data_IF_653689741660
#
_entry.id   IF_653689741660
#
_cell.length_a   1.000
_cell.length_b   1.000
_cell.length_c   1.000
_cell.angle_alpha   90.00
_cell.angle_beta   90.00
_cell.angle_gamma   90.00
#
_symmetry.space_group_name_H-M   'P 1'
#
loop_
_entity.id
_entity.type
_entity.pdbx_description
1 polymer ?
2 polymer ?
3 polymer ?
4 water ?
#
# COMPACT_ATOMS: atom_id res chain seq x y z
N UNK A 1 26.13 -7.37 -11.39
CA UNK A 1 24.88 -6.59 -11.58
C UNK A 1 25.23 -5.10 -11.66
N UNK A 2 24.57 -4.36 -12.55
CA UNK A 2 24.73 -2.88 -12.63
C UNK A 2 24.01 -2.26 -11.42
N UNK A 3 24.74 -1.49 -10.60
CA UNK A 3 24.17 -0.73 -9.46
C UNK A 3 23.62 0.60 -9.98
N UNK A 4 22.36 0.83 -9.67
CA UNK A 4 21.61 2.05 -10.03
C UNK A 4 21.41 2.85 -8.74
N UNK A 5 22.07 4.00 -8.60
CA UNK A 5 22.00 4.85 -7.39
C UNK A 5 21.16 6.09 -7.72
N UNK A 6 20.21 6.41 -6.85
CA UNK A 6 19.29 7.55 -7.04
C UNK A 6 19.47 8.52 -5.87
N UNK A 7 19.50 9.80 -6.20
CA UNK A 7 19.50 10.92 -5.23
C UNK A 7 18.52 11.97 -5.72
N UNK A 8 17.82 12.69 -4.83
CA UNK A 8 17.84 12.39 -3.39
C UNK A 8 17.08 11.11 -3.03
N UNK A 9 17.27 10.61 -1.81
CA UNK A 9 16.50 9.46 -1.27
C UNK A 9 15.03 9.89 -1.21
N UNK A 10 14.77 11.15 -0.84
CA UNK A 10 13.41 11.71 -0.77
C UNK A 10 13.46 13.23 -0.94
N UNK A 11 12.36 13.81 -1.41
CA UNK A 11 12.18 15.27 -1.44
C UNK A 11 10.71 15.60 -1.26
N UNK A 12 10.49 16.78 -0.73
CA UNK A 12 9.18 17.38 -0.45
C UNK A 12 9.12 18.68 -1.26
N UNK A 13 8.22 18.75 -2.24
CA UNK A 13 8.04 19.90 -3.17
C UNK A 13 6.59 20.34 -3.14
N UNK A 14 6.37 21.66 -3.21
CA UNK A 14 5.03 22.28 -3.27
C UNK A 14 4.46 22.03 -4.66
N UNK A 15 3.13 22.00 -4.74
CA UNK A 15 2.39 21.98 -6.03
C UNK A 15 2.87 23.16 -6.90
N UNK A 16 3.16 22.89 -8.17
CA UNK A 16 3.59 23.86 -9.19
C UNK A 16 5.10 24.05 -9.26
N UNK A 17 5.87 23.50 -8.31
CA UNK A 17 7.35 23.65 -8.28
C UNK A 17 7.94 22.62 -9.23
N UNK A 18 9.14 22.86 -9.80
CA UNK A 18 9.77 21.88 -10.67
C UNK A 18 10.45 20.79 -9.82
N UNK A 19 10.66 19.60 -10.41
CA UNK A 19 11.33 18.44 -9.79
C UNK A 19 12.42 17.89 -10.71
N UNK A 20 13.57 17.56 -10.14
CA UNK A 20 14.71 16.90 -10.81
C UNK A 20 15.23 15.79 -9.88
N UNK A 21 15.21 14.55 -10.36
CA UNK A 21 15.74 13.35 -9.67
C UNK A 21 16.87 12.78 -10.52
N UNK A 22 17.98 12.41 -9.87
CA UNK A 22 19.18 11.86 -10.53
C UNK A 22 19.27 10.35 -10.30
N UNK A 23 19.86 9.67 -11.28
CA UNK A 23 20.05 8.21 -11.34
C UNK A 23 21.45 7.97 -11.91
N UNK A 24 22.32 7.27 -11.20
CA UNK A 24 23.70 7.00 -11.68
C UNK A 24 23.89 5.48 -11.81
N UNK A 25 24.43 5.03 -12.95
CA UNK A 25 24.72 3.60 -13.20
C UNK A 25 26.22 3.34 -12.95
N UNK A 26 26.54 2.14 -12.49
CA UNK A 26 27.92 1.69 -12.18
C UNK A 26 28.64 1.34 -13.48
N UNK A 27 27.93 1.27 -14.61
CA UNK A 27 28.58 1.23 -15.96
C UNK A 27 27.69 1.86 -17.02
N UNK A 28 28.30 2.23 -18.15
CA UNK A 28 27.63 2.86 -19.29
C UNK A 28 26.40 2.03 -19.66
N UNK A 29 25.27 2.69 -19.90
CA UNK A 29 24.02 2.01 -20.32
C UNK A 29 23.86 2.13 -21.84
N UNK A 30 24.88 2.65 -22.53
CA UNK A 30 24.92 2.74 -24.03
C UNK A 30 25.30 1.35 -24.54
N UNK A 31 24.37 0.68 -25.22
CA UNK A 31 24.54 -0.70 -25.73
C UNK A 31 25.24 -0.62 -27.10
N UNK A 32 25.87 -1.71 -27.55
CA UNK A 32 26.59 -1.78 -28.85
C UNK A 32 25.65 -1.57 -30.04
N UNK A 33 24.32 -1.66 -29.84
CA UNK A 33 23.30 -1.41 -30.89
C UNK A 33 22.97 0.10 -30.95
N UNK A 34 23.62 0.92 -30.12
CA UNK A 34 23.49 2.40 -30.16
C UNK A 34 22.38 2.92 -29.25
N UNK A 35 21.57 2.02 -28.70
CA UNK A 35 20.41 2.40 -27.84
C UNK A 35 20.84 2.39 -26.38
N UNK A 36 20.19 3.21 -25.55
CA UNK A 36 20.45 3.33 -24.09
C UNK A 36 19.19 2.90 -23.33
N UNK A 37 19.24 1.73 -22.70
CA UNK A 37 18.04 1.06 -22.17
C UNK A 37 17.88 1.48 -20.71
N UNK A 38 17.69 2.78 -20.49
CA UNK A 38 17.33 3.30 -19.13
C UNK A 38 15.86 3.72 -19.12
N UNK A 39 15.13 3.30 -18.10
CA UNK A 39 13.67 3.49 -17.98
C UNK A 39 13.34 3.97 -16.56
N UNK A 40 12.16 4.55 -16.40
CA UNK A 40 11.63 5.03 -15.09
C UNK A 40 10.21 4.49 -14.89
N UNK A 41 9.89 4.13 -13.64
CA UNK A 41 8.54 3.68 -13.22
C UNK A 41 8.18 4.50 -11.96
N UNK A 42 6.90 4.56 -11.65
CA UNK A 42 6.40 5.23 -10.41
C UNK A 42 5.52 4.22 -9.69
N UNK A 43 5.69 4.09 -8.38
CA UNK A 43 4.80 3.29 -7.51
C UNK A 43 4.21 4.23 -6.45
N UNK A 44 2.91 4.51 -6.56
CA UNK A 44 2.13 5.41 -5.66
C UNK A 44 1.63 4.55 -4.50
N UNK A 45 1.14 5.17 -3.41
CA UNK A 45 0.83 4.44 -2.17
C UNK A 45 0.10 3.08 -2.24
N UNK A 46 0.73 2.01 -1.72
CA UNK A 46 0.22 0.64 -1.63
C UNK A 46 -0.07 -0.05 -2.97
N UNK A 47 0.28 0.56 -4.11
CA UNK A 47 -0.12 0.05 -5.45
C UNK A 47 1.07 -0.54 -6.20
N UNK A 48 0.76 -1.14 -7.34
CA UNK A 48 1.74 -1.69 -8.32
C UNK A 48 2.33 -0.54 -9.13
N UNK A 49 3.62 -0.64 -9.52
CA UNK A 49 4.23 0.33 -10.41
C UNK A 49 3.46 0.58 -11.71
N UNK A 50 3.73 1.76 -12.30
CA UNK A 50 3.34 2.15 -13.68
C UNK A 50 4.60 2.60 -14.44
N UNK A 51 4.77 2.22 -15.70
CA UNK A 51 5.87 2.75 -16.53
C UNK A 51 5.65 4.22 -16.87
N UNK A 52 6.71 5.03 -16.86
CA UNK A 52 6.68 6.47 -17.24
C UNK A 52 7.51 6.70 -18.50
N UNK A 53 8.77 6.27 -18.49
CA UNK A 53 9.80 6.62 -19.50
C UNK A 53 10.59 5.37 -19.89
N UNK A 54 11.01 5.31 -21.15
CA UNK A 54 11.93 4.28 -21.69
C UNK A 54 12.86 4.98 -22.68
N UNK A 55 13.96 4.31 -23.00
CA UNK A 55 15.02 4.84 -23.90
C UNK A 55 15.34 6.28 -23.49
N UNK A 56 15.56 6.49 -22.18
CA UNK A 56 16.07 7.74 -21.54
C UNK A 56 15.00 8.82 -21.49
N UNK A 57 14.30 9.07 -22.60
CA UNK A 57 13.51 10.32 -22.82
C UNK A 57 12.16 10.07 -23.50
N UNK A 58 11.79 8.80 -23.80
CA UNK A 58 10.51 8.50 -24.49
C UNK A 58 9.39 8.29 -23.46
N UNK A 59 8.33 9.10 -23.52
CA UNK A 59 7.20 9.02 -22.57
C UNK A 59 6.34 7.80 -22.94
N UNK A 60 6.05 6.94 -21.96
CA UNK A 60 5.05 5.86 -22.12
C UNK A 60 3.71 6.50 -22.49
N UNK A 61 2.89 5.77 -23.23
CA UNK A 61 1.55 6.21 -23.70
C UNK A 61 0.74 6.72 -22.49
N UNK A 62 0.18 7.92 -22.62
CA UNK A 62 -0.77 8.51 -21.64
C UNK A 62 -0.07 9.28 -20.54
N UNK A 63 1.27 9.25 -20.49
CA UNK A 63 2.05 9.91 -19.40
C UNK A 63 2.05 11.41 -19.70
N UNK A 64 1.68 12.28 -18.72
CA UNK A 64 1.64 13.72 -18.96
C UNK A 64 2.99 14.26 -19.43
N UNK A 65 3.00 15.31 -20.25
CA UNK A 65 4.25 15.84 -20.87
C UNK A 65 4.93 16.81 -19.90
N UNK A 66 4.43 16.91 -18.64
CA UNK A 66 5.13 17.57 -17.51
C UNK A 66 6.38 16.76 -17.18
N UNK A 67 6.37 15.47 -17.53
CA UNK A 67 7.48 14.51 -17.29
C UNK A 67 8.42 14.52 -18.50
N UNK A 68 9.71 14.45 -18.21
CA UNK A 68 10.77 14.26 -19.23
C UNK A 68 11.98 13.59 -18.58
N UNK A 69 12.79 12.92 -19.41
CA UNK A 69 14.05 12.30 -19.01
C UNK A 69 15.16 12.82 -19.88
N UNK A 70 16.36 12.95 -19.31
CA UNK A 70 17.61 13.27 -20.04
C UNK A 70 18.73 12.41 -19.47
N UNK A 71 19.86 12.39 -20.19
CA UNK A 71 21.09 11.77 -19.71
C UNK A 71 21.97 11.37 -20.86
N UNK A 72 22.98 10.57 -20.54
CA UNK A 72 24.11 10.23 -21.41
C UNK A 72 24.49 8.78 -21.20
N UNK A 73 25.54 8.50 -20.42
CA UNK A 73 26.18 7.17 -20.37
C UNK A 73 25.91 6.52 -19.01
N UNK A 74 26.23 7.23 -17.92
CA UNK A 74 26.03 6.76 -16.52
C UNK A 74 25.22 7.76 -15.70
N UNK A 75 24.83 8.93 -16.26
CA UNK A 75 24.05 9.96 -15.53
C UNK A 75 22.73 10.20 -16.28
N UNK A 76 21.63 10.14 -15.54
CA UNK A 76 20.26 10.31 -16.07
C UNK A 76 19.45 11.11 -15.07
N UNK A 77 18.50 11.89 -15.58
CA UNK A 77 17.59 12.71 -14.75
C UNK A 77 16.15 12.51 -15.22
N UNK A 78 15.23 12.41 -14.27
CA UNK A 78 13.78 12.56 -14.51
C UNK A 78 13.40 13.94 -14.01
N UNK A 79 12.63 14.68 -14.80
CA UNK A 79 12.20 16.05 -14.49
C UNK A 79 10.68 16.12 -14.57
N UNK A 80 10.09 16.86 -13.64
CA UNK A 80 8.67 17.28 -13.65
C UNK A 80 8.71 18.81 -13.74
N UNK A 81 8.14 19.40 -14.80
CA UNK A 81 8.15 20.86 -15.04
C UNK A 81 7.39 21.54 -13.91
N UNK A 82 6.24 20.95 -13.54
CA UNK A 82 5.22 21.46 -12.61
C UNK A 82 4.69 20.28 -11.77
N UNK A 83 5.01 20.20 -10.47
CA UNK A 83 4.54 19.04 -9.65
C UNK A 83 3.03 19.21 -9.37
N UNK A 84 2.29 18.10 -9.47
CA UNK A 84 0.85 18.00 -9.15
C UNK A 84 0.67 17.01 -7.97
N UNK A 85 -0.47 17.10 -7.26
CA UNK A 85 -0.73 16.35 -6.02
C UNK A 85 -0.59 14.85 -6.29
N UNK A 86 -1.01 14.40 -7.47
CA UNK A 86 -1.01 12.95 -7.82
C UNK A 86 0.37 12.45 -8.28
N UNK A 87 1.41 13.28 -8.31
CA UNK A 87 2.77 12.82 -8.72
C UNK A 87 3.49 12.13 -7.55
N UNK A 88 2.91 12.13 -6.35
CA UNK A 88 3.56 11.58 -5.13
C UNK A 88 3.83 10.08 -5.29
N UNK A 89 4.87 9.58 -4.64
CA UNK A 89 5.19 8.14 -4.60
C UNK A 89 6.69 7.91 -4.78
N UNK A 90 7.07 6.71 -5.18
CA UNK A 90 8.50 6.32 -5.27
C UNK A 90 8.81 6.15 -6.74
N UNK A 91 9.76 6.93 -7.24
CA UNK A 91 10.28 6.88 -8.63
C UNK A 91 11.50 5.95 -8.63
N UNK A 92 11.52 4.99 -9.56
CA UNK A 92 12.68 4.07 -9.72
C UNK A 92 13.16 4.20 -11.16
N UNK A 93 14.45 4.47 -11.35
CA UNK A 93 15.10 4.20 -12.65
C UNK A 93 15.43 2.71 -12.72
N UNK A 94 15.60 2.17 -13.90
CA UNK A 94 15.95 0.73 -14.04
C UNK A 94 16.55 0.54 -15.42
N UNK A 95 17.43 -0.43 -15.58
CA UNK A 95 18.23 -0.59 -16.83
C UNK A 95 18.02 -1.99 -17.41
N UNK A 96 18.16 -2.12 -18.74
CA UNK A 96 18.03 -3.42 -19.44
C UNK A 96 19.02 -3.48 -20.60
N UNK A 97 20.19 -2.84 -20.45
CA UNK A 97 21.35 -2.91 -21.39
C UNK A 97 22.18 -4.15 -21.02
N UNK A 98 22.28 -4.46 -19.72
CA UNK A 98 23.12 -5.57 -19.18
C UNK A 98 22.27 -6.55 -18.38
N UNK A 99 22.56 -7.85 -18.52
CA UNK A 99 21.94 -8.94 -17.73
C UNK A 99 22.57 -9.00 -16.35
N UNK A 100 21.80 -9.09 -15.23
CA UNK A 100 20.34 -9.02 -15.25
C UNK A 100 19.81 -7.57 -15.18
N UNK A 101 18.57 -7.38 -15.59
CA UNK A 101 17.85 -6.10 -15.39
C UNK A 101 17.98 -5.73 -13.91
N UNK A 102 18.19 -4.46 -13.60
CA UNK A 102 18.34 -3.95 -12.22
C UNK A 102 17.55 -2.65 -12.05
N UNK A 103 17.04 -2.44 -10.83
CA UNK A 103 16.24 -1.27 -10.40
C UNK A 103 17.09 -0.42 -9.48
N UNK A 104 16.93 0.89 -9.59
CA UNK A 104 17.47 1.88 -8.64
C UNK A 104 16.91 1.73 -7.24
N UNK A 105 17.54 2.46 -6.33
CA UNK A 105 17.28 2.50 -4.87
C UNK A 105 15.97 3.25 -4.60
N UNK A 106 15.51 4.09 -5.54
CA UNK A 106 14.22 4.77 -5.44
C UNK A 106 14.34 6.13 -4.77
N UNK A 107 13.56 7.10 -5.26
CA UNK A 107 13.39 8.43 -4.69
C UNK A 107 11.92 8.60 -4.33
N UNK A 108 11.59 8.91 -3.07
CA UNK A 108 10.19 9.16 -2.65
C UNK A 108 9.89 10.66 -2.76
N UNK A 109 8.87 11.03 -3.53
CA UNK A 109 8.39 12.43 -3.69
C UNK A 109 7.23 12.64 -2.73
N UNK A 110 7.36 13.55 -1.76
CA UNK A 110 6.26 13.99 -0.83
C UNK A 110 5.76 15.36 -1.32
N UNK A 111 4.48 15.64 -1.16
CA UNK A 111 3.94 16.97 -1.53
C UNK A 111 3.97 17.83 -0.26
N UNK A 112 4.57 19.01 -0.36
CA UNK A 112 4.54 20.04 0.70
C UNK A 112 3.29 20.89 0.50
N UNK A 113 2.51 21.09 1.54
CA UNK A 113 1.25 21.85 1.45
C UNK A 113 1.11 22.67 2.73
N UNK A 114 0.02 23.40 2.87
CA UNK A 114 -0.19 24.27 4.06
C UNK A 114 -0.49 23.38 5.26
N UNK A 115 -0.18 23.93 6.44
CA UNK A 115 -0.47 23.29 7.74
C UNK A 115 -1.98 23.06 7.81
N UNK A 116 -2.40 21.88 8.22
CA UNK A 116 -3.81 21.49 8.38
C UNK A 116 -3.92 20.70 9.68
N UNK A 117 -4.68 21.25 10.62
CA UNK A 117 -4.92 20.65 11.93
C UNK A 117 -5.85 19.43 11.74
N UNK A 118 -5.71 18.37 12.54
CA UNK A 118 -6.60 17.22 12.43
C UNK A 118 -8.01 17.51 12.95
N UNK A 119 -9.01 16.89 12.32
CA UNK A 119 -10.34 16.62 12.91
C UNK A 119 -10.23 15.37 13.80
N UNK A 120 -10.67 15.47 15.05
CA UNK A 120 -10.46 14.38 16.05
C UNK A 120 -11.79 13.75 16.45
N UNK A 121 -11.88 12.43 16.27
CA UNK A 121 -13.08 11.63 16.58
C UNK A 121 -12.71 10.50 17.55
N UNK A 122 -13.71 10.03 18.30
CA UNK A 122 -13.54 8.85 19.18
C UNK A 122 -14.74 7.92 19.01
N UNK A 123 -14.48 6.62 19.10
CA UNK A 123 -15.44 5.51 18.98
C UNK A 123 -15.32 4.64 20.24
N UNK A 124 -16.38 4.53 21.06
CA UNK A 124 -16.42 3.52 22.12
C UNK A 124 -16.36 2.09 21.58
N UNK A 125 -16.13 1.08 22.44
CA UNK A 125 -16.21 -0.30 21.98
C UNK A 125 -17.66 -0.58 21.50
N UNK A 126 -17.79 -1.41 20.47
CA UNK A 126 -19.08 -1.98 19.99
C UNK A 126 -19.61 -2.95 21.06
N UNK A 127 -20.93 -3.08 21.14
CA UNK A 127 -21.58 -4.08 22.03
C UNK A 127 -21.09 -5.48 21.62
N UNK A 128 -20.93 -5.74 20.31
CA UNK A 128 -20.43 -7.03 19.78
C UNK A 128 -19.10 -7.39 20.46
N UNK A 129 -18.13 -6.47 20.51
CA UNK A 129 -16.80 -6.75 21.12
C UNK A 129 -16.94 -6.90 22.64
N UNK A 130 -17.74 -6.07 23.28
CA UNK A 130 -17.87 -6.12 24.75
C UNK A 130 -18.34 -7.52 25.17
N UNK A 131 -19.28 -8.10 24.42
CA UNK A 131 -19.81 -9.48 24.62
C UNK A 131 -18.69 -10.52 24.56
N UNK A 132 -17.66 -10.32 23.74
CA UNK A 132 -16.49 -11.22 23.63
C UNK A 132 -15.55 -11.00 24.82
N UNK A 133 -15.75 -9.95 25.62
CA UNK A 133 -14.99 -9.68 26.86
C UNK A 133 -13.72 -8.84 26.66
N UNK A 134 -13.60 -8.10 25.55
CA UNK A 134 -12.50 -7.12 25.33
C UNK A 134 -13.12 -5.78 24.92
N UNK A 135 -12.43 -4.67 25.19
CA UNK A 135 -12.87 -3.27 24.91
C UNK A 135 -11.77 -2.52 24.17
N UNK A 136 -11.93 -2.30 22.86
CA UNK A 136 -11.11 -1.39 22.00
C UNK A 136 -11.80 -0.03 21.86
N UNK A 137 -11.10 1.05 22.25
CA UNK A 137 -11.49 2.46 21.99
C UNK A 137 -10.60 3.02 20.87
N UNK A 138 -11.22 3.65 19.89
CA UNK A 138 -10.47 4.13 18.70
C UNK A 138 -10.56 5.65 18.63
N UNK A 139 -9.38 6.28 18.49
CA UNK A 139 -9.18 7.72 18.28
C UNK A 139 -8.71 7.94 16.83
N UNK A 140 -9.45 8.77 16.09
CA UNK A 140 -9.18 9.07 14.66
C UNK A 140 -8.77 10.54 14.53
N UNK A 141 -7.62 10.78 13.92
CA UNK A 141 -7.12 12.12 13.52
C UNK A 141 -7.19 12.17 12.00
N UNK A 142 -8.12 12.96 11.46
CA UNK A 142 -8.41 12.97 10.00
C UNK A 142 -7.80 14.19 9.29
N UNK A 143 -7.08 13.93 8.18
CA UNK A 143 -6.70 14.93 7.14
C UNK A 143 -5.89 16.08 7.77
N UNK A 144 -4.67 15.79 8.25
CA UNK A 144 -3.75 16.78 8.85
C UNK A 144 -2.44 16.84 8.07
N UNK A 145 -1.69 17.90 8.30
CA UNK A 145 -0.36 18.14 7.68
C UNK A 145 0.39 19.17 8.52
N UNK A 146 1.68 18.96 8.87
CA UNK A 146 2.47 17.79 8.45
C UNK A 146 2.15 16.48 9.22
N UNK A 147 2.90 15.44 8.88
CA UNK A 147 2.65 14.04 9.33
C UNK A 147 2.81 13.85 10.84
N UNK A 148 3.68 14.62 11.49
CA UNK A 148 4.03 14.40 12.92
C UNK A 148 2.82 14.81 13.75
N UNK A 149 2.41 13.95 14.67
CA UNK A 149 1.29 14.22 15.60
C UNK A 149 1.51 13.38 16.86
N UNK A 150 0.96 13.83 17.98
CA UNK A 150 1.06 13.11 19.26
C UNK A 150 -0.35 12.81 19.77
N UNK A 151 -0.61 11.55 20.14
CA UNK A 151 -1.88 11.12 20.77
C UNK A 151 -1.52 10.58 22.15
N UNK A 152 -2.21 11.03 23.19
CA UNK A 152 -2.12 10.43 24.55
C UNK A 152 -3.53 9.96 24.93
N UNK A 153 -3.62 8.76 25.50
CA UNK A 153 -4.89 8.20 26.03
C UNK A 153 -4.98 8.57 27.50
N UNK A 154 -6.15 9.02 27.95
CA UNK A 154 -6.43 9.30 29.38
C UNK A 154 -7.72 8.59 29.77
N UNK A 155 -7.71 7.88 30.91
CA UNK A 155 -8.90 7.16 31.48
C UNK A 155 -9.12 7.73 32.89
N UNK A 156 -10.26 8.36 33.13
CA UNK A 156 -10.52 9.18 34.36
C UNK A 156 -9.27 10.00 34.66
N UNK A 157 -8.81 10.80 33.68
CA UNK A 157 -7.68 11.76 33.81
C UNK A 157 -6.32 11.06 33.97
N UNK A 158 -6.22 9.73 33.92
CA UNK A 158 -4.95 9.03 34.17
C UNK A 158 -4.26 8.72 32.83
N UNK A 159 -3.09 9.28 32.58
CA UNK A 159 -2.28 9.05 31.35
C UNK A 159 -1.99 7.55 31.22
N UNK A 160 -2.38 6.93 30.10
CA UNK A 160 -2.19 5.48 29.86
C UNK A 160 -0.84 5.25 29.20
N UNK A 161 -0.15 4.17 29.59
CA UNK A 161 0.99 3.62 28.85
C UNK A 161 0.80 2.12 28.69
N UNK A 162 1.13 1.60 27.50
CA UNK A 162 1.40 0.17 27.27
C UNK A 162 0.19 -0.59 26.76
N UNK A 163 -0.93 0.09 26.48
CA UNK A 163 -2.21 -0.56 26.09
C UNK A 163 -2.73 0.07 24.80
N UNK A 164 -1.87 0.74 24.01
CA UNK A 164 -2.30 1.42 22.76
C UNK A 164 -1.29 1.15 21.62
N UNK A 165 -1.82 1.18 20.40
CA UNK A 165 -1.04 1.12 19.13
C UNK A 165 -1.65 2.09 18.13
N UNK A 166 -0.82 2.65 17.23
CA UNK A 166 -1.28 3.65 16.24
C UNK A 166 -0.56 3.39 14.90
N UNK A 167 -1.18 3.80 13.81
CA UNK A 167 -0.49 3.86 12.50
C UNK A 167 -0.94 5.13 11.77
N UNK A 168 -0.09 5.59 10.86
CA UNK A 168 -0.37 6.78 10.02
C UNK A 168 -0.51 6.31 8.57
N UNK A 169 -1.43 6.92 7.82
CA UNK A 169 -1.58 6.64 6.38
C UNK A 169 -0.34 7.15 5.65
N UNK A 170 -0.16 6.64 4.45
CA UNK A 170 0.61 7.30 3.39
C UNK A 170 -0.05 8.64 3.09
N UNK A 171 0.63 9.50 2.35
CA UNK A 171 0.09 10.83 1.96
C UNK A 171 -1.05 10.67 0.93
N UNK A 172 -2.12 11.45 1.12
CA UNK A 172 -3.31 11.45 0.21
C UNK A 172 -2.95 12.05 -1.15
N UNK A 173 -3.29 11.34 -2.23
CA UNK A 173 -2.93 11.72 -3.63
C UNK A 173 -3.77 12.92 -4.09
N UNK A 174 -4.73 13.40 -3.29
CA UNK A 174 -5.62 14.51 -3.71
C UNK A 174 -5.48 15.74 -2.81
N UNK A 175 -5.57 15.63 -1.49
CA UNK A 175 -5.47 16.83 -0.59
C UNK A 175 -4.09 16.89 0.10
N UNK A 176 -3.21 15.91 -0.14
CA UNK A 176 -1.81 15.86 0.34
C UNK A 176 -1.72 15.79 1.88
N UNK A 177 -2.80 15.36 2.56
CA UNK A 177 -2.83 15.19 4.03
C UNK A 177 -2.47 13.75 4.44
N UNK A 178 -2.38 13.55 5.73
CA UNK A 178 -2.22 12.26 6.42
C UNK A 178 -3.41 12.08 7.35
N UNK A 179 -3.68 10.84 7.71
CA UNK A 179 -4.64 10.49 8.81
C UNK A 179 -3.98 9.49 9.75
N UNK A 180 -4.42 9.45 11.00
CA UNK A 180 -3.85 8.52 11.99
C UNK A 180 -4.97 7.90 12.79
N UNK A 181 -4.81 6.61 13.10
CA UNK A 181 -5.72 5.82 13.95
C UNK A 181 -4.93 5.31 15.15
N UNK A 182 -5.44 5.54 16.36
CA UNK A 182 -4.91 4.94 17.61
C UNK A 182 -6.02 4.10 18.27
N UNK A 183 -5.67 2.89 18.74
CA UNK A 183 -6.57 1.96 19.47
C UNK A 183 -6.03 1.69 20.87
N UNK A 184 -6.86 1.99 21.86
CA UNK A 184 -6.63 1.64 23.28
C UNK A 184 -7.43 0.36 23.56
N UNK A 185 -6.77 -0.73 23.96
CA UNK A 185 -7.41 -2.05 24.22
C UNK A 185 -7.27 -2.43 25.70
N UNK A 186 -8.41 -2.59 26.36
CA UNK A 186 -8.55 -3.05 27.76
C UNK A 186 -9.39 -4.33 27.78
N UNK A 187 -9.23 -5.16 28.83
CA UNK A 187 -10.18 -6.23 29.18
C UNK A 187 -11.54 -5.56 29.43
N UNK A 188 -12.65 -6.26 29.21
CA UNK A 188 -14.01 -5.71 29.49
C UNK A 188 -14.09 -5.32 30.97
N UNK A 189 -13.45 -6.09 31.84
CA UNK A 189 -13.53 -5.89 33.31
C UNK A 189 -12.80 -4.59 33.65
N UNK A 190 -11.58 -4.40 33.10
CA UNK A 190 -10.81 -3.16 33.32
C UNK A 190 -11.59 -1.98 32.75
N UNK A 191 -12.17 -2.12 31.55
CA UNK A 191 -13.03 -1.08 30.90
C UNK A 191 -14.17 -0.68 31.85
N UNK A 192 -14.82 -1.70 32.41
CA UNK A 192 -16.00 -1.65 33.33
C UNK A 192 -15.72 -0.77 34.56
N UNK A 193 -14.45 -0.70 34.97
CA UNK A 193 -13.99 -0.11 36.26
C UNK A 193 -13.86 1.42 36.17
N UNK A 194 -13.93 2.01 34.98
CA UNK A 194 -13.64 3.45 34.77
C UNK A 194 -14.78 4.10 33.98
N UNK A 195 -14.82 5.43 34.01
CA UNK A 195 -15.93 6.25 33.46
C UNK A 195 -15.46 7.02 32.21
N UNK A 196 -14.45 7.88 32.31
CA UNK A 196 -14.10 8.87 31.25
C UNK A 196 -12.98 8.30 30.37
N UNK A 197 -13.21 8.19 29.06
CA UNK A 197 -12.20 7.78 28.05
C UNK A 197 -11.96 8.97 27.11
N UNK A 198 -10.69 9.36 26.98
CA UNK A 198 -10.24 10.61 26.34
C UNK A 198 -9.02 10.33 25.50
N UNK A 199 -8.95 10.84 24.28
CA UNK A 199 -7.65 10.94 23.58
C UNK A 199 -7.31 12.41 23.40
N UNK A 200 -6.08 12.76 23.74
CA UNK A 200 -5.53 14.14 23.71
C UNK A 200 -4.53 14.23 22.56
N UNK A 201 -4.78 15.14 21.62
CA UNK A 201 -4.03 15.30 20.34
C UNK A 201 -3.25 16.63 20.36
N UNK A 202 -1.97 16.53 20.00
CA UNK A 202 -1.01 17.64 19.81
C UNK A 202 -0.59 17.59 18.34
N UNK A 203 -0.63 18.74 17.67
CA UNK A 203 -0.27 18.88 16.24
C UNK A 203 0.08 20.35 15.99
N UNK A 204 0.98 20.59 15.06
CA UNK A 204 1.46 21.93 14.67
C UNK A 204 0.28 22.86 14.31
N UNK A 205 -0.84 22.33 13.80
CA UNK A 205 -2.00 23.14 13.37
C UNK A 205 -2.86 23.59 14.54
N UNK A 206 -2.57 23.09 15.75
CA UNK A 206 -3.35 23.35 16.99
C UNK A 206 -2.51 24.20 17.95
N UNK A 207 -3.11 25.20 18.58
CA UNK A 207 -2.38 26.08 19.51
C UNK A 207 -2.50 25.53 20.93
N UNK A 208 -3.49 24.67 21.20
CA UNK A 208 -3.50 23.86 22.44
C UNK A 208 -3.94 22.45 22.09
N UNK A 209 -3.67 21.45 22.96
CA UNK A 209 -4.12 20.08 22.70
C UNK A 209 -5.66 20.00 22.65
N UNK A 210 -6.17 19.15 21.78
CA UNK A 210 -7.63 18.90 21.59
C UNK A 210 -7.94 17.57 22.29
N UNK A 211 -8.86 17.59 23.25
CA UNK A 211 -9.34 16.38 23.97
C UNK A 211 -10.68 15.95 23.40
N UNK A 212 -10.75 14.72 22.91
CA UNK A 212 -12.03 14.06 22.54
C UNK A 212 -12.30 12.98 23.58
N UNK A 213 -13.48 12.98 24.19
CA UNK A 213 -13.81 12.06 25.32
C UNK A 213 -15.25 11.58 25.25
N UNK A 214 -15.54 10.51 25.99
CA UNK A 214 -16.91 10.07 26.29
C UNK A 214 -16.94 9.47 27.70
N UNK A 215 -18.16 9.40 28.25
CA UNK A 215 -18.47 8.72 29.53
C UNK A 215 -19.08 7.35 29.20
N UNK A 216 -18.41 6.27 29.61
CA UNK A 216 -18.86 4.87 29.40
C UNK A 216 -20.32 4.75 29.87
N UNK A 217 -21.23 4.43 28.93
CA UNK A 217 -22.68 4.30 29.17
C UNK A 217 -23.34 5.66 29.34
N UNK A 218 -23.42 6.44 28.26
CA UNK A 218 -24.12 7.75 28.21
C UNK A 218 -24.50 8.06 26.76
N UNK A 219 -25.59 7.47 26.27
CA UNK A 219 -26.11 7.66 24.89
C UNK A 219 -26.62 9.10 24.72
N UNK B 1 -9.38 -2.30 -22.00
CA UNK B 1 -8.17 -1.75 -21.31
C UNK B 1 -7.20 -2.89 -21.02
N UNK B 2 -5.91 -2.56 -20.97
CA UNK B 2 -4.81 -3.52 -20.69
C UNK B 2 -4.76 -3.75 -19.18
N UNK B 3 -4.93 -4.98 -18.71
CA UNK B 3 -4.69 -5.31 -17.28
C UNK B 3 -4.03 -6.68 -17.12
N UNK B 4 -3.18 -6.77 -16.10
CA UNK B 4 -2.61 -8.01 -15.52
C UNK B 4 -3.25 -8.21 -14.15
N UNK B 5 -3.96 -9.32 -13.97
CA UNK B 5 -4.63 -9.65 -12.69
C UNK B 5 -3.98 -10.92 -12.17
N UNK B 6 -3.43 -10.84 -10.97
CA UNK B 6 -2.70 -11.96 -10.32
C UNK B 6 -3.62 -12.61 -9.31
N UNK B 7 -3.35 -13.87 -8.97
CA UNK B 7 -3.95 -14.53 -7.78
C UNK B 7 -3.01 -15.63 -7.29
N UNK B 8 -3.23 -16.05 -6.06
CA UNK B 8 -2.47 -17.12 -5.40
C UNK B 8 -2.72 -17.06 -3.91
N UNK B 9 -2.39 -18.14 -3.17
CA UNK B 9 -2.46 -18.13 -1.72
C UNK B 9 -1.50 -17.09 -1.10
N UNK B 10 -1.86 -16.56 0.07
CA UNK B 10 -1.09 -15.50 0.76
C UNK B 10 -0.31 -16.06 1.98
N UNK B 11 -0.55 -17.32 2.37
CA UNK B 11 0.14 -17.97 3.52
C UNK B 11 0.55 -19.40 3.13
N UNK B 12 1.81 -19.74 3.38
CA UNK B 12 2.42 -21.08 3.16
C UNK B 12 3.39 -21.36 4.30
N UNK B 13 3.66 -22.62 4.57
CA UNK B 13 4.69 -23.08 5.54
C UNK B 13 6.03 -23.24 4.83
N UNK B 14 7.15 -23.12 5.57
CA UNK B 14 8.46 -23.40 5.01
C UNK B 14 8.42 -24.85 4.46
N UNK B 15 9.04 -25.09 3.31
CA UNK B 15 9.07 -26.40 2.64
C UNK B 15 7.96 -26.53 1.61
N UNK B 16 6.82 -25.82 1.79
CA UNK B 16 5.65 -25.96 0.88
C UNK B 16 5.97 -25.34 -0.49
N UNK B 17 5.03 -25.47 -1.42
CA UNK B 17 5.08 -24.94 -2.80
C UNK B 17 3.94 -23.92 -2.96
N UNK B 18 4.13 -22.90 -3.80
CA UNK B 18 3.04 -21.94 -4.13
C UNK B 18 3.03 -21.68 -5.63
N UNK B 19 1.82 -21.53 -6.17
CA UNK B 19 1.56 -21.12 -7.58
C UNK B 19 0.88 -19.75 -7.55
N UNK B 20 1.46 -18.80 -8.27
CA UNK B 20 0.99 -17.39 -8.44
C UNK B 20 0.64 -17.20 -9.91
N UNK B 21 -0.60 -16.81 -10.20
CA UNK B 21 -1.14 -16.66 -11.58
C UNK B 21 -1.14 -15.18 -11.96
N UNK B 22 -0.81 -14.90 -13.22
CA UNK B 22 -0.83 -13.57 -13.85
C UNK B 22 -1.70 -13.68 -15.12
N UNK B 23 -2.92 -13.15 -15.08
CA UNK B 23 -3.89 -13.22 -16.20
C UNK B 23 -3.86 -11.89 -16.97
N UNK B 24 -3.51 -11.95 -18.25
CA UNK B 24 -3.50 -10.79 -19.16
C UNK B 24 -4.85 -10.65 -19.88
N UNK B 25 -5.27 -9.42 -20.10
CA UNK B 25 -6.50 -9.07 -20.85
C UNK B 25 -6.36 -7.67 -21.49
N UNK B 26 -7.15 -7.40 -22.55
CA UNK B 26 -7.14 -6.13 -23.29
C UNK B 26 -6.02 -6.01 -24.31
N UNK B 27 -5.27 -7.08 -24.61
CA UNK B 27 -4.17 -7.01 -25.62
C UNK B 27 -3.79 -8.40 -26.11
N UNK B 28 -2.90 -8.48 -27.09
CA UNK B 28 -2.37 -9.77 -27.62
C UNK B 28 -1.30 -10.32 -26.65
N UNK B 29 -1.67 -11.35 -25.89
CA UNK B 29 -0.81 -11.95 -24.84
C UNK B 29 0.56 -12.26 -25.42
N UNK B 30 0.60 -12.89 -26.61
CA UNK B 30 1.82 -13.50 -27.21
C UNK B 30 2.73 -12.44 -27.83
N UNK B 31 2.32 -11.17 -27.86
CA UNK B 31 3.12 -10.06 -28.48
C UNK B 31 4.04 -9.41 -27.46
N UNK B 32 3.86 -9.72 -26.17
CA UNK B 32 4.57 -9.03 -25.07
C UNK B 32 5.14 -10.06 -24.08
N UNK B 33 6.38 -9.83 -23.67
CA UNK B 33 7.05 -10.58 -22.59
C UNK B 33 6.25 -10.37 -21.30
N UNK B 34 6.30 -11.35 -20.40
CA UNK B 34 5.97 -11.18 -18.95
C UNK B 34 7.26 -11.26 -18.15
N UNK B 35 7.51 -10.24 -17.31
CA UNK B 35 8.66 -10.16 -16.39
C UNK B 35 8.15 -10.43 -14.98
N UNK B 36 8.94 -11.13 -14.18
CA UNK B 36 8.63 -11.50 -12.78
C UNK B 36 9.57 -10.70 -11.87
N UNK B 37 9.01 -10.05 -10.86
CA UNK B 37 9.76 -9.07 -10.02
C UNK B 37 9.36 -9.33 -8.57
N UNK B 38 10.36 -9.49 -7.70
CA UNK B 38 10.15 -9.71 -6.25
C UNK B 38 10.26 -8.36 -5.55
N UNK B 39 9.32 -8.02 -4.65
CA UNK B 39 9.39 -6.76 -3.88
C UNK B 39 9.29 -7.15 -2.40
N UNK B 40 10.36 -6.98 -1.65
CA UNK B 40 10.43 -7.26 -0.20
C UNK B 40 9.56 -6.23 0.51
N UNK B 41 8.61 -6.62 1.40
CA UNK B 41 7.75 -5.64 2.06
C UNK B 41 8.68 -4.61 2.71
N UNK B 42 8.52 -3.34 2.37
CA UNK B 42 9.45 -2.24 2.69
C UNK B 42 10.30 -1.83 1.49
N UNK B 43 11.06 -2.78 0.92
CA UNK B 43 12.25 -2.53 0.05
C UNK B 43 11.88 -2.44 -1.44
N UNK B 44 12.90 -2.19 -2.26
CA UNK B 44 12.81 -2.02 -3.71
C UNK B 44 12.55 -3.31 -4.45
N UNK B 45 13.05 -3.38 -5.68
CA UNK B 45 12.57 -4.33 -6.69
C UNK B 45 13.75 -5.15 -7.20
N UNK B 46 13.52 -6.45 -7.32
CA UNK B 46 14.54 -7.42 -7.78
C UNK B 46 13.94 -8.20 -8.94
N UNK B 47 14.59 -8.13 -10.09
CA UNK B 47 14.18 -8.86 -11.32
C UNK B 47 14.47 -10.35 -11.16
N UNK B 48 13.45 -11.20 -11.34
CA UNK B 48 13.58 -12.68 -11.22
C UNK B 48 13.89 -13.31 -12.58
N UNK B 49 13.57 -12.60 -13.65
CA UNK B 49 13.66 -13.10 -15.03
C UNK B 49 12.37 -12.83 -15.76
N UNK B 50 12.17 -13.50 -16.87
CA UNK B 50 11.05 -13.22 -17.80
C UNK B 50 10.69 -14.52 -18.53
N UNK B 51 9.54 -14.55 -19.18
CA UNK B 51 9.10 -15.71 -20.01
C UNK B 51 8.68 -15.15 -21.37
N UNK B 52 9.23 -15.72 -22.45
CA UNK B 52 8.79 -15.44 -23.83
C UNK B 52 7.41 -16.05 -23.98
N UNK B 53 6.39 -15.22 -24.26
CA UNK B 53 4.97 -15.63 -24.25
C UNK B 53 4.62 -16.31 -25.57
N UNK B 54 5.49 -16.18 -26.57
CA UNK B 54 5.36 -16.77 -27.93
C UNK B 54 5.94 -18.20 -27.92
N UNK B 55 7.18 -18.37 -27.43
CA UNK B 55 7.94 -19.64 -27.47
C UNK B 55 7.77 -20.41 -26.16
N UNK B 56 7.40 -19.72 -25.07
CA UNK B 56 7.23 -20.32 -23.74
C UNK B 56 8.56 -20.44 -23.00
N UNK B 57 9.64 -19.94 -23.60
CA UNK B 57 11.03 -20.11 -23.08
C UNK B 57 11.22 -19.15 -21.90
N UNK B 58 11.52 -19.66 -20.68
CA UNK B 58 11.86 -18.81 -19.54
C UNK B 58 13.38 -18.54 -19.41
N UNK B 59 13.73 -17.36 -18.92
CA UNK B 59 15.13 -16.96 -18.60
C UNK B 59 15.12 -16.50 -17.14
N UNK B 60 16.04 -17.04 -16.34
CA UNK B 60 16.11 -16.89 -14.87
C UNK B 60 17.32 -16.01 -14.54
N UNK B 61 17.13 -15.03 -13.67
CA UNK B 61 18.24 -14.33 -12.99
C UNK B 61 18.94 -15.39 -12.13
N UNK B 62 20.25 -15.24 -11.87
CA UNK B 62 21.08 -16.27 -11.18
C UNK B 62 20.49 -16.59 -9.79
N UNK B 63 20.04 -15.58 -9.05
CA UNK B 63 19.53 -15.76 -7.66
C UNK B 63 18.20 -16.52 -7.66
N UNK B 64 17.59 -16.78 -8.83
CA UNK B 64 16.27 -17.43 -8.97
C UNK B 64 16.35 -18.72 -9.79
N UNK B 65 17.56 -19.25 -10.01
CA UNK B 65 17.75 -20.59 -10.62
C UNK B 65 17.59 -21.66 -9.54
N UNK B 66 16.72 -22.64 -9.78
CA UNK B 66 16.57 -23.85 -8.95
C UNK B 66 15.14 -24.05 -8.49
N UNK B 67 14.62 -23.16 -7.63
CA UNK B 67 13.31 -23.34 -6.94
C UNK B 67 12.20 -22.56 -7.65
N UNK B 68 12.53 -21.83 -8.73
CA UNK B 68 11.61 -20.89 -9.42
C UNK B 68 11.35 -21.42 -10.84
N UNK B 69 10.08 -21.65 -11.19
CA UNK B 69 9.68 -22.14 -12.54
C UNK B 69 8.58 -21.20 -13.09
N UNK B 70 8.90 -20.51 -14.19
CA UNK B 70 7.96 -19.70 -14.99
C UNK B 70 7.38 -20.61 -16.08
N UNK B 71 6.05 -20.62 -16.24
CA UNK B 71 5.32 -21.44 -17.25
C UNK B 71 4.18 -20.62 -17.86
N UNK B 72 3.58 -21.13 -18.94
CA UNK B 72 2.42 -20.48 -19.63
C UNK B 72 1.21 -21.41 -19.59
N UNK B 73 0.03 -20.80 -19.54
CA UNK B 73 -1.25 -21.36 -20.05
C UNK B 73 -1.73 -20.41 -21.16
N UNK B 74 -1.20 -20.60 -22.38
CA UNK B 74 -1.25 -19.65 -23.51
C UNK B 74 -2.70 -19.36 -23.92
N UNK B 75 -3.56 -20.37 -23.88
CA UNK B 75 -4.99 -20.27 -24.28
C UNK B 75 -5.83 -19.58 -23.20
N UNK B 76 -5.29 -19.39 -21.99
CA UNK B 76 -5.96 -18.61 -20.91
C UNK B 76 -5.26 -17.26 -20.72
N UNK B 77 -4.35 -16.88 -21.63
CA UNK B 77 -3.56 -15.62 -21.55
C UNK B 77 -2.98 -15.42 -20.13
N UNK B 78 -2.42 -16.50 -19.56
CA UNK B 78 -1.95 -16.58 -18.15
C UNK B 78 -0.48 -17.01 -18.12
N UNK B 79 0.32 -16.29 -17.32
CA UNK B 79 1.70 -16.65 -16.95
C UNK B 79 1.69 -17.10 -15.49
N UNK B 80 2.38 -18.21 -15.20
CA UNK B 80 2.40 -18.85 -13.87
C UNK B 80 3.81 -18.81 -13.32
N UNK B 81 3.90 -18.54 -12.01
CA UNK B 81 5.13 -18.59 -11.20
C UNK B 81 4.91 -19.69 -10.17
N UNK B 82 5.78 -20.69 -10.18
CA UNK B 82 5.85 -21.73 -9.12
C UNK B 82 7.15 -21.52 -8.33
N UNK B 83 7.03 -21.31 -7.02
CA UNK B 83 8.18 -21.35 -6.07
C UNK B 83 8.02 -22.60 -5.22
N UNK B 84 9.06 -23.43 -5.13
CA UNK B 84 9.01 -24.70 -4.36
C UNK B 84 10.01 -24.64 -3.21
N UNK B 85 9.78 -25.44 -2.19
CA UNK B 85 10.70 -25.56 -1.03
C UNK B 85 10.79 -24.20 -0.32
N UNK B 86 9.65 -23.56 -0.10
CA UNK B 86 9.60 -22.15 0.35
C UNK B 86 10.49 -21.94 1.58
N UNK B 87 11.18 -20.79 1.63
CA UNK B 87 12.13 -20.40 2.71
C UNK B 87 11.70 -19.06 3.31
N UNK B 88 12.26 -18.75 4.48
CA UNK B 88 11.96 -17.51 5.24
C UNK B 88 12.07 -16.32 4.29
N UNK B 89 13.13 -16.29 3.46
CA UNK B 89 13.54 -15.14 2.61
C UNK B 89 12.57 -14.93 1.43
N UNK B 90 11.72 -15.91 1.11
CA UNK B 90 10.75 -15.82 -0.02
C UNK B 90 9.53 -14.97 0.36
N UNK B 91 9.33 -14.65 1.64
CA UNK B 91 8.24 -13.71 2.04
C UNK B 91 8.42 -12.38 1.31
N UNK B 92 7.46 -12.01 0.46
CA UNK B 92 7.55 -10.88 -0.48
C UNK B 92 6.23 -10.71 -1.23
N UNK B 93 6.07 -9.61 -1.94
CA UNK B 93 5.06 -9.46 -3.00
C UNK B 93 5.74 -9.87 -4.32
N UNK B 94 5.08 -10.75 -5.07
CA UNK B 94 5.52 -11.19 -6.42
C UNK B 94 4.64 -10.48 -7.45
N UNK B 95 5.30 -9.70 -8.32
CA UNK B 95 4.70 -8.86 -9.38
C UNK B 95 5.00 -9.50 -10.74
N UNK B 96 4.04 -9.47 -11.65
CA UNK B 96 4.25 -9.71 -13.10
C UNK B 96 4.14 -8.35 -13.78
N UNK B 97 4.83 -8.16 -14.91
CA UNK B 97 4.80 -6.90 -15.67
C UNK B 97 4.92 -7.24 -17.16
N UNK B 98 4.23 -6.49 -17.99
CA UNK B 98 4.30 -6.57 -19.48
C UNK B 98 5.54 -5.81 -19.96
N UNK B 99 6.33 -6.43 -20.83
CA UNK B 99 7.60 -5.86 -21.29
C UNK B 99 7.63 -5.73 -22.79
N UNK B 100 8.30 -4.70 -23.31
CA UNK B 100 8.55 -4.50 -24.76
C UNK B 100 10.03 -4.70 -25.06
N UNK B 101 10.37 -4.73 -26.36
CA UNK B 101 11.77 -4.81 -26.83
C UNK B 101 12.55 -3.55 -26.42
N UNK B 102 11.88 -2.40 -26.36
CA UNK B 102 12.51 -1.10 -26.04
C UNK B 102 12.61 -0.90 -24.51
N UNK B 103 12.32 -1.95 -23.74
CA UNK B 103 12.47 -2.01 -22.28
C UNK B 103 11.53 -1.00 -21.62
N UNK B 104 10.26 -0.99 -22.01
CA UNK B 104 9.15 -0.51 -21.14
C UNK B 104 8.68 -1.69 -20.28
N UNK B 105 8.49 -1.46 -18.98
CA UNK B 105 7.58 -2.28 -18.16
C UNK B 105 6.39 -1.36 -17.90
N UNK B 106 5.42 -1.36 -18.81
CA UNK B 106 4.36 -0.32 -18.82
C UNK B 106 3.29 -0.68 -17.80
N UNK B 107 2.70 -1.87 -17.91
CA UNK B 107 1.56 -2.32 -17.07
C UNK B 107 2.00 -3.42 -16.11
N UNK B 108 1.61 -3.31 -14.83
CA UNK B 108 2.02 -4.25 -13.76
C UNK B 108 0.78 -4.92 -13.15
N UNK B 109 0.90 -6.18 -12.73
CA UNK B 109 -0.14 -6.84 -11.91
C UNK B 109 -0.17 -6.20 -10.55
N UNK B 110 -1.20 -6.49 -9.74
CA UNK B 110 -1.42 -5.87 -8.41
C UNK B 110 -0.51 -6.59 -7.40
N UNK B 111 0.09 -7.70 -7.82
CA UNK B 111 1.00 -8.51 -6.99
C UNK B 111 0.25 -9.49 -6.10
N UNK B 112 0.97 -10.48 -5.59
CA UNK B 112 0.46 -11.42 -4.55
C UNK B 112 1.46 -11.41 -3.41
N UNK B 113 0.95 -11.10 -2.21
CA UNK B 113 1.72 -11.05 -0.97
C UNK B 113 1.79 -12.47 -0.39
N UNK B 114 2.96 -13.10 -0.44
CA UNK B 114 3.16 -14.47 0.14
C UNK B 114 3.93 -14.32 1.45
N UNK B 115 3.30 -14.73 2.55
CA UNK B 115 3.96 -14.87 3.86
C UNK B 115 4.35 -16.34 4.10
N UNK B 116 5.65 -16.62 4.29
CA UNK B 116 6.17 -17.96 4.68
C UNK B 116 6.28 -18.02 6.22
N UNK B 117 5.39 -18.76 6.85
CA UNK B 117 5.32 -18.88 8.33
C UNK B 117 4.92 -20.29 8.75
N UNK B 118 5.50 -20.77 9.84
CA UNK B 118 5.05 -22.03 10.49
C UNK B 118 3.81 -21.74 11.37
N UNK B 119 3.51 -20.48 11.67
CA UNK B 119 2.33 -20.11 12.50
C UNK B 119 1.06 -20.25 11.67
N UNK B 120 -0.04 -20.60 12.32
CA UNK B 120 -1.37 -20.81 11.70
C UNK B 120 -2.06 -19.47 11.44
N UNK B 121 -2.93 -19.45 10.44
CA UNK B 121 -3.81 -18.30 10.14
C UNK B 121 -4.80 -18.08 11.30
N UNK B 122 -5.20 -16.83 11.52
CA UNK B 122 -6.32 -16.44 12.40
C UNK B 122 -7.17 -15.44 11.61
N UNK B 123 -8.47 -15.70 11.52
CA UNK B 123 -9.42 -14.83 10.83
C UNK B 123 -9.79 -13.68 11.75
N UNK B 124 -10.01 -12.46 11.21
CA UNK B 124 -10.33 -11.30 12.03
C UNK B 124 -11.76 -11.31 12.57
N UNK B 125 -12.00 -10.69 13.73
CA UNK B 125 -13.31 -10.17 14.15
C UNK B 125 -13.50 -8.80 13.49
N UNK B 126 -14.71 -8.48 13.04
CA UNK B 126 -15.05 -7.17 12.41
C UNK B 126 -16.07 -6.47 13.29
N UNK B 127 -15.68 -5.40 13.96
CA UNK B 127 -16.58 -4.59 14.82
C UNK B 127 -16.88 -3.27 14.14
N UNK B 128 -18.13 -2.78 14.29
CA UNK B 128 -18.51 -1.48 13.72
C UNK B 128 -17.91 -0.34 14.58
N UNK B 129 -17.51 0.73 13.91
CA UNK B 129 -17.19 2.03 14.54
C UNK B 129 -18.38 2.92 14.22
N UNK B 130 -19.37 2.93 15.11
CA UNK B 130 -20.69 3.56 14.87
C UNK B 130 -20.50 5.07 14.78
N UNK B 131 -21.14 5.75 13.81
CA UNK B 131 -21.20 7.21 13.83
C UNK B 131 -22.01 7.62 15.06
N UNK B 132 -21.57 8.66 15.74
CA UNK B 132 -22.18 9.18 17.00
C UNK B 132 -21.90 10.68 17.06
N UNK B 133 -22.39 11.31 18.13
CA UNK B 133 -22.12 12.73 18.45
C UNK B 133 -20.61 12.96 18.61
N UNK B 134 -19.84 11.91 18.90
CA UNK B 134 -18.37 12.00 19.14
C UNK B 134 -17.55 11.76 17.86
N UNK B 135 -18.21 11.55 16.72
CA UNK B 135 -17.51 11.33 15.44
C UNK B 135 -18.04 12.28 14.36
N UNK B 136 -18.69 13.37 14.75
CA UNK B 136 -19.26 14.34 13.79
C UNK B 136 -18.55 15.70 13.90
N UNK B 137 -18.37 16.37 12.77
CA UNK B 137 -17.91 17.78 12.71
C UNK B 137 -18.29 18.43 11.39
N UNK B 138 -18.83 19.65 11.48
CA UNK B 138 -19.12 20.53 10.34
C UNK B 138 -20.09 19.89 9.36
N UNK B 139 -21.03 19.09 9.89
CA UNK B 139 -22.07 18.37 9.13
C UNK B 139 -21.55 17.08 8.53
N UNK B 140 -20.38 16.61 8.94
CA UNK B 140 -19.81 15.35 8.41
C UNK B 140 -19.73 14.37 9.57
N UNK B 141 -19.91 13.08 9.28
CA UNK B 141 -19.83 12.01 10.29
C UNK B 141 -18.75 11.04 9.86
N UNK B 142 -17.88 10.66 10.79
CA UNK B 142 -16.94 9.55 10.58
C UNK B 142 -17.54 8.26 11.14
N UNK B 143 -17.37 7.18 10.38
CA UNK B 143 -17.81 5.81 10.73
C UNK B 143 -16.78 4.86 10.14
N UNK B 144 -16.74 3.63 10.63
CA UNK B 144 -15.81 2.65 10.06
C UNK B 144 -15.95 1.27 10.65
N UNK B 145 -14.93 0.46 10.38
CA UNK B 145 -14.87 -0.94 10.83
C UNK B 145 -13.51 -1.16 11.48
N UNK B 146 -13.51 -1.81 12.64
CA UNK B 146 -12.29 -2.33 13.31
C UNK B 146 -12.16 -3.80 12.93
N UNK B 147 -11.09 -4.13 12.22
CA UNK B 147 -10.74 -5.53 11.79
C UNK B 147 -9.63 -6.03 12.73
N UNK B 148 -10.02 -6.75 13.80
CA UNK B 148 -9.14 -7.11 14.94
C UNK B 148 -8.67 -8.57 14.89
N UNK B 149 -7.38 -8.78 15.19
CA UNK B 149 -6.78 -10.09 15.61
C UNK B 149 -6.73 -11.04 14.42
N UNK B 150 -5.90 -10.77 13.42
CA UNK B 150 -5.76 -11.68 12.25
C UNK B 150 -4.29 -11.92 11.94
N UNK B 151 -4.03 -12.99 11.20
CA UNK B 151 -2.68 -13.31 10.67
C UNK B 151 -2.85 -14.21 9.46
N UNK B 152 -2.07 -14.07 8.36
CA UNK B 152 -1.14 -12.97 8.17
C UNK B 152 -1.82 -11.73 7.55
N UNK B 153 -1.03 -10.73 7.14
CA UNK B 153 -1.47 -9.69 6.17
C UNK B 153 -1.56 -10.40 4.82
N UNK B 154 -2.36 -9.89 3.87
CA UNK B 154 -3.19 -8.70 4.06
C UNK B 154 -4.67 -9.01 4.32
N UNK B 155 -5.41 -7.98 4.71
CA UNK B 155 -6.90 -7.93 4.60
C UNK B 155 -7.28 -6.82 3.62
N UNK B 156 -8.26 -7.07 2.77
CA UNK B 156 -8.83 -6.05 1.86
C UNK B 156 -10.14 -5.55 2.46
N UNK B 157 -10.33 -4.25 2.44
CA UNK B 157 -11.58 -3.59 2.90
C UNK B 157 -12.10 -2.75 1.73
N UNK B 158 -13.35 -2.96 1.34
CA UNK B 158 -14.13 -2.09 0.45
C UNK B 158 -15.35 -1.61 1.23
N UNK B 159 -16.04 -0.57 0.72
CA UNK B 159 -17.29 0.01 1.29
C UNK B 159 -18.38 -0.06 0.22
N UNK B 160 -19.58 -0.54 0.59
CA UNK B 160 -20.75 -0.63 -0.33
C UNK B 160 -20.33 -1.34 -1.62
N UNK B 161 -19.56 -2.42 -1.47
CA UNK B 161 -19.15 -3.33 -2.58
C UNK B 161 -18.34 -2.56 -3.63
N UNK B 162 -17.64 -1.50 -3.23
CA UNK B 162 -16.77 -0.68 -4.10
C UNK B 162 -17.41 0.63 -4.54
N UNK B 163 -18.72 0.80 -4.31
CA UNK B 163 -19.51 1.97 -4.72
C UNK B 163 -19.10 3.21 -3.91
N UNK B 164 -18.53 3.03 -2.72
CA UNK B 164 -18.09 4.16 -1.87
C UNK B 164 -16.55 4.12 -1.76
N UNK B 165 -15.87 5.09 -2.38
CA UNK B 165 -14.38 5.25 -2.33
C UNK B 165 -13.96 6.62 -1.79
N UNK B 166 -14.74 7.69 -1.99
CA UNK B 166 -14.42 9.07 -1.54
C UNK B 166 -14.36 9.10 0.00
N UNK B 167 -13.31 9.69 0.55
CA UNK B 167 -13.18 9.97 2.00
C UNK B 167 -12.87 8.71 2.79
N UNK B 168 -12.45 7.63 2.12
CA UNK B 168 -12.10 6.33 2.78
C UNK B 168 -10.62 6.39 3.20
N UNK B 169 -10.32 6.06 4.46
CA UNK B 169 -8.93 5.79 4.90
C UNK B 169 -8.88 4.38 5.49
N UNK B 170 -8.14 3.50 4.84
CA UNK B 170 -7.83 2.16 5.36
C UNK B 170 -6.38 2.19 5.87
N UNK B 171 -6.22 2.13 7.19
CA UNK B 171 -4.92 2.39 7.86
C UNK B 171 -4.02 1.16 7.74
N UNK B 172 -2.68 1.37 7.69
CA UNK B 172 -1.73 0.27 7.80
C UNK B 172 -2.02 -0.52 9.08
N UNK B 173 -1.94 -1.85 8.98
CA UNK B 173 -2.12 -2.76 10.15
C UNK B 173 -1.04 -2.52 11.21
N UNK B 174 -1.40 -2.68 12.49
CA UNK B 174 -0.44 -2.75 13.63
C UNK B 174 -0.28 -4.20 14.09
N UNK B 175 0.91 -4.53 14.59
CA UNK B 175 1.26 -5.88 15.10
C UNK B 175 1.09 -5.83 16.62
N UNK B 176 0.13 -6.57 17.16
CA UNK B 176 -0.14 -6.61 18.61
C UNK B 176 0.88 -7.54 19.30
N UNK B 177 0.93 -7.47 20.64
CA UNK B 177 1.77 -8.32 21.52
C UNK B 177 1.73 -9.78 21.03
N UNK B 178 0.51 -10.26 20.76
CA UNK B 178 0.13 -11.65 20.35
C UNK B 178 0.80 -12.09 19.04
N UNK B 179 1.40 -11.19 18.26
CA UNK B 179 1.80 -11.51 16.89
C UNK B 179 0.61 -11.49 15.93
N UNK B 180 -0.55 -10.98 16.37
CA UNK B 180 -1.73 -10.79 15.50
C UNK B 180 -1.83 -9.32 15.09
N UNK B 181 -2.38 -9.09 13.90
CA UNK B 181 -2.62 -7.74 13.32
C UNK B 181 -4.03 -7.22 13.67
N UNK B 182 -4.17 -5.90 13.65
CA UNK B 182 -5.46 -5.17 13.64
C UNK B 182 -5.32 -3.95 12.73
N UNK B 183 -6.42 -3.60 12.05
CA UNK B 183 -6.51 -2.37 11.24
C UNK B 183 -7.89 -1.76 11.40
N UNK B 184 -7.93 -0.46 11.10
CA UNK B 184 -9.10 0.44 11.07
C UNK B 184 -9.35 0.78 9.60
N UNK B 185 -10.62 0.83 9.20
CA UNK B 185 -11.06 1.46 7.94
C UNK B 185 -12.20 2.42 8.28
N UNK B 186 -12.06 3.69 7.88
CA UNK B 186 -13.04 4.77 8.20
C UNK B 186 -13.43 5.49 6.94
N UNK B 187 -14.60 6.11 6.98
CA UNK B 187 -15.09 6.97 5.88
C UNK B 187 -15.83 8.13 6.54
N UNK B 188 -15.73 9.29 5.90
CA UNK B 188 -16.46 10.52 6.29
C UNK B 188 -17.63 10.68 5.31
N UNK B 189 -18.83 10.84 5.84
CA UNK B 189 -20.09 10.90 5.04
C UNK B 189 -20.91 12.08 5.50
N UNK B 190 -21.97 12.50 4.75
CA UNK B 190 -22.88 13.53 5.24
C UNK B 190 -23.56 13.05 6.53
N UNK B 191 -23.61 13.89 7.54
CA UNK B 191 -24.38 13.52 8.76
C UNK B 191 -25.90 13.55 8.46
N UNK B 192 -26.35 14.31 7.46
CA UNK B 192 -27.79 14.53 7.14
C UNK B 192 -28.48 13.28 6.57
N UNK B 193 -27.76 12.38 5.89
CA UNK B 193 -28.35 11.22 5.17
C UNK B 193 -28.03 9.89 5.87
N UNK B 194 -27.66 9.95 7.16
CA UNK B 194 -27.37 8.76 7.97
C UNK B 194 -28.66 7.93 8.11
N UNK B 195 -29.84 8.54 7.93
CA UNK B 195 -31.16 7.86 8.00
C UNK B 195 -31.55 7.18 6.69
N UNK B 196 -30.91 7.53 5.57
CA UNK B 196 -31.36 7.17 4.20
C UNK B 196 -30.30 6.35 3.47
N UNK B 197 -29.04 6.51 3.84
CA UNK B 197 -27.94 5.81 3.16
C UNK B 197 -27.52 4.61 4.00
N UNK B 198 -27.09 3.54 3.33
CA UNK B 198 -26.58 2.31 3.96
C UNK B 198 -25.07 2.23 3.74
N UNK B 199 -24.33 1.98 4.82
CA UNK B 199 -22.85 1.84 4.84
C UNK B 199 -22.49 0.44 5.34
N UNK B 200 -21.93 -0.38 4.46
CA UNK B 200 -21.47 -1.77 4.73
C UNK B 200 -19.96 -1.82 4.45
N UNK B 201 -19.15 -2.26 5.41
CA UNK B 201 -17.73 -2.60 5.13
C UNK B 201 -17.62 -4.08 4.73
N UNK B 202 -16.98 -4.31 3.59
CA UNK B 202 -16.73 -5.67 3.01
C UNK B 202 -15.27 -6.05 3.33
N UNK B 203 -15.09 -6.94 4.30
CA UNK B 203 -13.77 -7.40 4.81
C UNK B 203 -13.49 -8.81 4.26
N UNK B 204 -12.38 -8.95 3.55
CA UNK B 204 -11.92 -10.23 2.98
C UNK B 204 -10.53 -10.51 3.58
N UNK B 205 -10.35 -11.64 4.27
CA UNK B 205 -9.03 -12.21 4.68
C UNK B 205 -8.91 -13.61 4.08
N UNK B 206 -8.25 -13.71 2.93
CA UNK B 206 -8.18 -14.96 2.14
C UNK B 206 -7.62 -16.12 2.98
N UNK B 207 -6.49 -15.98 3.69
CA UNK B 207 -5.92 -17.15 4.37
C UNK B 207 -6.85 -17.88 5.36
N UNK B 208 -7.81 -17.19 5.99
CA UNK B 208 -8.75 -17.76 7.00
C UNK B 208 -10.12 -18.00 6.37
N UNK B 209 -10.26 -17.75 5.06
CA UNK B 209 -11.56 -17.82 4.33
C UNK B 209 -12.56 -16.82 4.92
N UNK B 210 -12.11 -15.71 5.52
CA UNK B 210 -13.01 -14.72 6.14
C UNK B 210 -13.59 -13.81 5.04
N UNK B 211 -14.92 -13.75 4.98
CA UNK B 211 -15.70 -12.88 4.06
C UNK B 211 -16.85 -12.28 4.88
N UNK B 212 -16.68 -11.08 5.46
CA UNK B 212 -17.71 -10.42 6.32
C UNK B 212 -18.21 -9.15 5.63
N UNK B 213 -19.52 -8.94 5.64
CA UNK B 213 -20.18 -7.66 5.26
C UNK B 213 -20.86 -7.14 6.52
N UNK B 214 -20.34 -6.04 7.08
CA UNK B 214 -20.84 -5.47 8.35
C UNK B 214 -21.53 -4.14 8.07
N UNK B 215 -22.84 -4.09 8.35
CA UNK B 215 -23.63 -2.85 8.28
C UNK B 215 -23.24 -2.01 9.48
N UNK B 216 -22.83 -0.78 9.22
CA UNK B 216 -22.46 0.17 10.30
C UNK B 216 -23.55 1.21 10.40
N UNK B 217 -24.28 1.26 11.52
CA UNK B 217 -25.41 2.21 11.69
C UNK B 217 -25.23 3.03 12.96
N UNK B 218 -25.87 4.22 13.06
CA UNK B 218 -25.75 5.09 14.23
C UNK B 218 -25.82 4.37 15.59
N UNK B 219 -24.89 4.78 16.44
CA UNK B 219 -24.71 4.45 17.88
C UNK B 219 -26.05 4.01 18.49
N UNK B 220 -27.01 4.93 18.65
CA UNK B 220 -28.35 4.72 19.24
C UNK B 220 -28.25 4.58 20.77
N UNK B 221 -29.19 3.87 21.41
CA UNK B 221 -29.20 3.64 22.88
C UNK B 221 -30.01 2.37 23.21
C UNK C 1 10.53 -8.81 -29.48
N UNK C 2 10.72 -9.44 -28.31
CA UNK C 2 9.85 -9.20 -27.09
C UNK C 2 10.66 -8.50 -25.98
N UNK C 3 11.98 -8.69 -25.98
CA UNK C 3 12.84 -8.37 -24.80
C UNK C 3 14.05 -7.55 -25.24
N UNK C 4 14.47 -6.58 -24.40
CA UNK C 4 15.69 -5.82 -24.64
C UNK C 4 16.95 -6.66 -24.41
N UNK C 5 18.11 -6.25 -24.96
CA UNK C 5 19.32 -7.09 -24.95
C UNK C 5 19.72 -7.57 -23.55
N UNK C 6 19.52 -6.73 -22.52
CA UNK C 6 19.90 -7.03 -21.13
C UNK C 6 19.04 -8.12 -20.50
N UNK C 7 17.95 -8.52 -21.14
CA UNK C 7 17.06 -9.63 -20.72
C UNK C 7 17.70 -10.98 -21.07
N UNK C 8 18.71 -10.99 -21.97
CA UNK C 8 19.43 -12.22 -22.40
C UNK C 8 20.80 -12.31 -21.73
N UNK C 9 21.15 -13.44 -21.08
CA UNK C 9 22.46 -13.56 -20.46
C UNK C 9 23.50 -13.66 -21.60
N UNK C 10 24.75 -13.27 -21.30
CA UNK C 10 25.85 -13.21 -22.28
C UNK C 10 26.94 -14.21 -21.93
#
# INVERSE_FOLDING_TARGET
>A
DVVMTQTPVSLSLAIGQPASISCKSSQSLVHSDGKTYLSWILQRPGQSPKGLIYLVSKLDSGVPDRFSGSGSETEFTLKISRVEAEDLGVYYCWQATHFPLTFGSGTKLEIKRTVAAPSVFIFPPSDEQLKSGTASVVCLLNNFYPREAKVQWKVDNALQSGNSQESVTEQDSKDSTYSLSSTLTLSKADYEKHKVYACEVTHQGLSSPVTKSFNRGEC
>B
QIQLVQSGPELKKPGESVKISCKASGYTFTDYAIHWVKQAPGKGLKWMGWINTYTGKPIYADDFKGRFVFSLEASASTANLQISNLKNEDTATYLCARGTMMASLDYWGQGVMVTVSSASTKGPSVFPLAPSSKSTSGGTAALGCLVKDYFPEPVTVSWNSGALTSGVHTFPAVLQSSGLYSLSSVVTVPSSSLGTQTYICNVNHKPSNTKVDKKVEPKSCHHHHHH
>C
XQAPPGAYPG
#
